data_IF_445278722290
#
_entry.id   IF_445278722290
#
_cell.length_a   1.000
_cell.length_b   1.000
_cell.length_c   1.000
_cell.angle_alpha   90.00
_cell.angle_beta   90.00
_cell.angle_gamma   90.00
#
_symmetry.space_group_name_H-M   'P 1'
#
loop_
_entity.id
_entity.type
_entity.pdbx_description
1 polymer ?
#
# COMPACT_ATOMS: atom_id res chain seq x y z
N UNK A 1 -15.69 13.49 13.03
CA UNK A 1 -15.34 13.18 11.45
C UNK A 1 -14.44 12.88 10.61
N UNK A 2 -13.26 14.13 11.41
CA UNK A 2 -11.83 14.01 11.19
C UNK A 2 -11.65 12.10 11.21
N UNK A 3 -12.00 12.15 12.26
CA UNK A 3 -11.31 11.08 13.07
C UNK A 3 -11.77 9.49 11.92
N UNK A 4 -12.41 9.85 11.69
CA UNK A 4 -13.33 8.44 11.07
C UNK A 4 -12.87 8.81 9.71
N UNK A 5 -12.56 9.85 8.78
CA UNK A 5 -11.86 9.58 7.48
C UNK A 5 -10.04 8.85 8.46
N UNK A 6 -9.52 9.45 9.46
CA UNK A 6 -8.26 8.64 9.69
C UNK A 6 -8.37 7.07 9.85
N UNK A 7 -9.20 6.92 10.72
CA UNK A 7 -9.72 5.14 10.80
C UNK A 7 -9.69 4.39 9.75
N UNK A 8 -10.83 5.05 8.20
CA UNK A 8 -10.50 4.50 7.15
C UNK A 8 -9.11 4.39 6.56
N UNK A 9 -8.55 5.54 6.42
CA UNK A 9 -7.19 5.68 5.86
C UNK A 9 -6.33 4.46 6.52
N UNK A 10 -6.36 3.88 7.26
CA UNK A 10 -5.20 3.12 8.45
C UNK A 10 -6.18 1.71 7.76
N UNK A 11 -7.58 1.26 7.55
CA UNK A 11 -7.96 0.47 7.53
C UNK A 11 -7.07 0.07 6.38
N UNK A 12 -7.34 1.29 5.03
CA UNK A 12 -6.69 0.70 3.95
C UNK A 12 -5.41 0.53 3.56
N UNK A 13 -4.42 1.05 4.66
CA UNK A 13 -3.01 1.31 5.05
C UNK A 13 -2.84 -0.18 4.63
N UNK A 14 -3.59 -0.84 5.84
CA UNK A 14 -3.09 -2.48 6.63
C UNK A 14 -3.43 -3.06 5.63
N UNK A 15 -4.80 -2.40 4.81
CA UNK A 15 -4.99 -3.95 3.97
C UNK A 15 -4.33 -3.85 2.94
N UNK A 16 -3.67 -3.07 2.36
CA UNK A 16 -2.30 -2.96 0.94
C UNK A 16 -1.08 -3.04 1.46
N UNK A 17 -0.86 -2.78 2.50
CA UNK A 17 0.30 -3.10 3.31
C UNK A 17 0.29 -4.91 3.57
N UNK A 18 -0.88 -5.59 3.62
CA UNK A 18 -1.05 -6.94 3.62
C UNK A 18 -0.76 -7.78 2.40
N UNK A 19 -1.83 -6.81 1.31
CA UNK A 19 -2.02 -7.28 0.13
C UNK A 19 -0.96 -7.44 -0.94
N UNK A 20 0.17 -6.54 -0.73
CA UNK A 20 1.17 -6.30 -1.58
C UNK A 20 2.41 -8.09 -1.19
N UNK A 21 2.45 -8.02 0.03
CA UNK A 21 3.51 -8.86 0.37
C UNK A 21 2.30 -10.40 0.30
N UNK A 22 1.50 -10.65 0.35
CA UNK A 22 0.14 -11.48 0.10
C UNK A 22 0.34 -11.82 -1.89
N UNK A 23 0.60 -10.59 -2.65
CA UNK A 23 1.15 -10.95 -3.89
C UNK A 23 2.61 -11.82 -4.26
N UNK A 24 3.49 -10.99 -3.42
CA UNK A 24 4.37 -11.72 -3.54
C UNK A 24 4.83 -12.82 -3.46
N UNK A 25 4.31 -13.43 -2.28
CA UNK A 25 4.02 -14.88 -1.75
C UNK A 25 3.27 -15.52 -3.39
N UNK A 26 2.35 -15.18 -3.65
CA UNK A 26 1.61 -15.53 -4.51
C UNK A 26 2.79 -15.96 -5.88
N UNK A 27 3.17 -15.04 -6.71
CA UNK A 27 4.26 -14.95 -7.54
C UNK A 27 5.78 -15.97 -7.01
N UNK A 28 6.04 -15.71 -5.48
CA UNK A 28 6.65 -17.26 -5.22
C UNK A 28 6.20 -18.72 -5.40
N UNK A 29 5.12 -19.18 -5.18
CA UNK A 29 4.11 -19.94 -4.97
C UNK A 29 3.79 -19.98 -6.69
N UNK A 30 3.99 -19.26 -7.56
CA UNK A 30 3.36 -19.97 -8.74
C UNK A 30 4.80 -19.54 -9.82
N UNK A 31 5.38 -19.04 -10.03
CA UNK A 31 6.49 -18.64 -10.72
C UNK A 31 8.09 -18.84 -9.41
N UNK A 32 7.88 -18.87 -8.72
CA UNK A 32 9.18 -18.90 -8.14
C UNK A 32 9.88 -17.96 -7.70
N UNK A 33 11.39 -18.23 -7.39
CA UNK A 33 11.76 -17.15 -6.06
C UNK A 33 12.62 -15.92 -7.43
N UNK A 34 13.28 -16.73 -8.55
CA UNK A 34 14.34 -15.77 -9.12
C UNK A 34 12.97 -15.02 -9.92
N UNK A 35 12.13 -15.27 -10.36
CA UNK A 35 10.40 -14.03 -10.36
C UNK A 35 10.89 -12.83 -9.72
N UNK A 36 9.85 -13.29 -8.31
CA UNK A 36 9.99 -12.03 -7.13
C UNK A 36 11.43 -11.35 -7.14
N UNK A 37 12.45 -11.60 -7.51
CA UNK A 37 13.69 -10.88 -7.82
C UNK A 37 13.74 -10.37 -8.65
N UNK A 38 12.92 -10.36 -9.93
CA UNK A 38 12.80 -9.73 -11.07
C UNK A 38 11.81 -8.30 -10.67
N UNK A 39 10.45 -8.79 -10.14
CA UNK A 39 9.39 -8.14 -9.26
C UNK A 39 10.16 -6.98 -8.72
N UNK A 40 10.19 -7.19 -7.89
CA UNK A 40 11.22 -6.66 -6.56
C UNK A 40 12.49 -5.60 -7.06
N UNK A 41 12.81 -6.37 -8.50
CA UNK A 41 13.98 -5.00 -8.80
C UNK A 41 13.48 -3.28 -9.04
N UNK A 42 14.49 -2.70 -8.50
CA UNK A 42 14.24 -1.26 -8.72
C UNK A 42 14.15 -0.61 -9.82
N UNK A 43 14.91 -1.38 -11.01
CA UNK A 43 14.40 -0.74 -12.12
C UNK A 43 13.19 -1.12 -12.76
N UNK A 44 11.77 -1.99 -12.10
CA UNK A 44 11.01 -2.21 -12.10
C UNK A 44 9.75 -1.59 -11.53
N UNK A 45 9.75 -0.10 -12.53
CA UNK A 45 8.86 0.73 -12.12
C UNK A 45 7.67 0.40 -12.01
N UNK A 46 6.83 -0.54 -12.57
CA UNK A 46 5.69 -1.01 -12.62
C UNK A 46 5.22 -1.37 -11.09
N UNK A 47 6.06 -2.44 -10.98
CA UNK A 47 5.40 -2.75 -9.19
C UNK A 47 5.85 -1.54 -8.58
N UNK A 48 7.05 -0.73 -8.85
CA UNK A 48 7.19 0.09 -7.32
C UNK A 48 5.34 1.18 -7.89
N UNK A 49 5.13 1.46 -8.89
CA UNK A 49 3.41 1.91 -8.99
C UNK A 49 2.53 1.27 -8.70
N UNK A 50 2.63 -0.02 -8.65
CA UNK A 50 1.44 -0.91 -8.04
C UNK A 50 1.36 -0.72 -6.75
N UNK A 51 2.54 -0.95 -5.95
CA UNK A 51 2.37 -0.77 -4.54
C UNK A 51 2.50 0.75 -4.15
N UNK A 52 2.78 1.74 -4.71
CA UNK A 52 2.68 3.45 -4.47
C UNK A 52 1.15 3.47 -4.79
N UNK A 53 0.39 3.13 -5.92
CA UNK A 53 -0.86 3.41 -5.90
C UNK A 53 -2.07 2.27 -4.88
N UNK A 54 -1.37 1.37 -4.89
CA UNK A 54 -2.38 0.44 -3.64
C UNK A 54 -2.26 1.11 -2.48
N UNK A 55 -1.28 1.93 -1.78
CA UNK A 55 -0.82 2.38 -0.54
C UNK A 55 -1.46 3.81 -0.28
N UNK A 56 -1.22 4.78 -1.71
CA UNK A 56 -1.76 5.67 -1.74
C UNK A 56 -3.03 6.32 -1.17
N UNK A 57 -3.80 5.98 -1.43
CA UNK A 57 -5.35 6.61 -1.16
C UNK A 57 -5.60 6.40 0.69
N UNK A 58 -4.83 4.98 0.97
CA UNK A 58 -4.74 5.19 2.88
C UNK A 58 -3.89 6.39 3.61
N UNK A 59 -2.56 5.93 3.11
CA UNK A 59 -1.52 7.36 2.89
C UNK A 59 -2.11 8.53 3.57
N UNK A 60 -3.19 9.27 1.93
CA UNK A 60 -3.62 11.13 1.68
C UNK A 60 -5.13 10.69 2.63
N UNK A 61 -5.79 9.43 3.15
CA UNK A 61 -6.97 9.51 4.05
C UNK A 61 -5.99 9.70 5.50
N UNK A 62 -5.29 9.42 5.84
CA UNK A 62 -4.51 8.79 7.18
C UNK A 62 -4.20 10.90 7.29
N UNK A 63 -3.21 11.25 5.77
CA UNK A 63 -2.61 12.69 6.58
C UNK A 63 -4.36 13.88 6.24
N UNK A 64 -5.05 13.28 5.45
CA UNK A 64 -6.53 14.57 5.31
C UNK A 64 -7.10 14.21 6.64
N UNK A 65 -7.60 13.01 7.11
CA UNK A 65 -7.36 13.31 8.98
C UNK A 65 -6.86 13.91 9.52
N UNK A 66 -5.38 13.84 9.92
CA UNK A 66 -4.67 14.81 10.48
C UNK A 66 -5.05 16.15 10.32
N UNK A 67 -4.81 16.42 9.05
CA UNK A 67 -4.96 18.30 8.67
C UNK A 67 -6.29 18.88 9.16
N UNK A 68 -6.92 17.75 9.21
CA UNK A 68 -8.64 18.39 9.50
C UNK A 68 -8.75 18.70 11.21
N UNK A 69 -8.13 17.84 11.80
CA UNK A 69 -7.92 17.45 13.27
C UNK A 69 -6.70 18.84 13.57
N UNK A 70 -5.76 18.97 12.82
CA UNK A 70 -5.26 20.10 12.80
C UNK A 70 -5.78 21.64 12.98
N UNK A 71 -6.85 21.39 12.12
CA UNK A 71 -7.64 22.87 11.87
C UNK A 71 -9.16 23.37 12.61
N UNK A 72 -9.13 22.23 13.61
CA UNK A 72 -10.33 22.34 14.44
C UNK A 72 -10.40 23.25 15.97
#
# INVERSE_FOLDING_TARGET
MADFIKVIGYVLLVAGALFVPAGYIGIVMTEGFGKLQEVLSPLNIWNWVAVVTTLAPGALLVWLGDWLIARR
#
